data_IF_203885106252
#
_entry.id   IF_203885106252
#
_cell.length_a   1.000
_cell.length_b   1.000
_cell.length_c   1.000
_cell.angle_alpha   90.00
_cell.angle_beta   90.00
_cell.angle_gamma   90.00
#
_symmetry.space_group_name_H-M   'P 1'
#
loop_
_entity.id
_entity.type
_entity.pdbx_description
1 polymer ?
#
# COMPACT_ATOMS: atom_id res chain seq x y z
N UNK A 1 24.83 -4.57 -3.80
CA UNK A 1 24.69 -4.57 -2.03
C UNK A 1 23.95 -3.54 -1.57
N UNK A 2 23.82 -2.50 -2.10
CA UNK A 2 22.99 -1.63 -1.59
C UNK A 2 21.34 -1.64 -1.75
N UNK A 3 21.02 -2.64 -2.43
CA UNK A 3 20.00 -3.05 -3.16
C UNK A 3 18.96 -4.32 -1.77
N UNK A 4 20.05 -4.53 -0.63
CA UNK A 4 19.56 -5.91 0.13
C UNK A 4 19.42 -5.24 1.48
N UNK A 5 18.15 -5.32 1.49
CA UNK A 5 16.98 -5.17 2.78
C UNK A 5 16.91 -5.64 3.76
N UNK A 6 17.25 -5.82 5.03
CA UNK A 6 16.59 -6.88 6.11
C UNK A 6 15.49 -6.71 6.60
N UNK A 7 14.92 -7.77 6.64
CA UNK A 7 13.38 -7.74 7.12
C UNK A 7 12.93 -7.92 8.75
N UNK A 8 11.74 -7.00 8.87
CA UNK A 8 11.64 -7.31 10.40
C UNK A 8 9.93 -7.36 10.50
N UNK A 9 9.90 -8.53 11.38
CA UNK A 9 8.21 -9.20 11.72
C UNK A 9 8.10 -8.01 12.77
N UNK A 10 6.77 -7.73 12.54
CA UNK A 10 6.08 -7.27 13.78
C UNK A 10 4.64 -7.80 13.95
N UNK A 11 4.57 -7.90 15.34
CA UNK A 11 3.49 -9.03 15.34
C UNK A 11 2.65 -8.09 16.36
N UNK A 12 1.32 -7.85 16.22
CA UNK A 12 0.38 -7.17 17.35
C UNK A 12 -1.03 -7.96 17.44
N UNK A 13 -1.01 -8.17 18.73
CA UNK A 13 -2.16 -8.71 19.43
C UNK A 13 -3.57 -7.55 18.89
N UNK A 14 -4.79 -7.93 18.02
CA UNK A 14 -5.97 -6.94 17.93
C UNK A 14 -6.60 -6.92 19.25
N UNK A 15 -7.31 -6.17 19.55
CA UNK A 15 -8.74 -5.85 20.66
C UNK A 15 -9.22 -7.34 20.36
N UNK A 16 -9.55 -7.95 18.94
CA UNK A 16 -10.14 -9.54 19.05
C UNK A 16 -9.70 -10.57 19.10
N UNK A 17 -8.87 -10.41 20.07
CA UNK A 17 -7.78 -11.36 20.29
C UNK A 17 -6.98 -11.71 18.97
N UNK A 18 -7.40 -11.38 17.68
CA UNK A 18 -6.47 -12.00 16.37
C UNK A 18 -5.08 -11.58 16.05
N UNK A 19 -3.81 -11.77 15.89
CA UNK A 19 -2.79 -11.41 15.75
C UNK A 19 -2.30 -11.17 14.29
N UNK A 20 -1.96 -10.06 14.48
CA UNK A 20 -1.64 -8.99 13.12
C UNK A 20 -0.20 -8.96 12.80
N UNK A 21 0.08 -10.02 11.98
CA UNK A 21 1.46 -10.33 11.72
C UNK A 21 2.08 -8.66 10.33
N UNK A 22 3.36 -8.40 10.53
CA UNK A 22 3.51 -7.21 9.27
C UNK A 22 5.07 -7.57 9.24
N UNK A 23 5.46 -7.98 7.92
CA UNK A 23 6.82 -8.25 7.40
C UNK A 23 7.23 -6.87 7.28
N UNK A 24 8.28 -6.26 7.36
CA UNK A 24 8.71 -4.74 6.77
C UNK A 24 10.25 -4.88 6.36
N UNK A 25 10.46 -4.38 5.57
CA UNK A 25 11.85 -3.86 4.61
C UNK A 25 12.32 -2.98 5.27
N UNK A 26 13.79 -3.21 5.77
CA UNK A 26 14.88 -1.74 6.68
C UNK A 26 15.00 -0.94 5.46
N UNK A 27 13.90 0.17 4.60
CA UNK A 27 14.26 1.12 3.77
C UNK A 27 14.96 2.16 4.27
N UNK A 28 15.40 2.18 5.51
CA UNK A 28 16.41 3.34 5.75
C UNK A 28 17.45 3.61 5.02
N UNK A 29 18.12 2.15 4.51
CA UNK A 29 19.17 2.01 4.11
C UNK A 29 19.36 2.95 2.17
N UNK A 30 18.14 2.80 1.73
CA UNK A 30 17.82 3.02 0.61
C UNK A 30 17.69 5.27 0.32
N UNK A 31 17.88 5.81 1.70
CA UNK A 31 17.70 7.21 1.60
C UNK A 31 19.18 7.58 0.95
N UNK A 32 20.32 6.57 0.48
CA UNK A 32 21.81 6.31 0.31
C UNK A 32 21.50 6.82 -1.18
N UNK A 33 20.60 6.10 -1.97
CA UNK A 33 20.27 6.47 -3.52
C UNK A 33 18.96 6.26 -4.06
N UNK A 34 17.84 6.74 -3.48
CA UNK A 34 16.79 6.97 -3.61
C UNK A 34 16.89 8.75 -3.26
N UNK A 35 16.54 9.21 -3.70
CA UNK A 35 16.03 10.60 -3.66
C UNK A 35 14.63 10.88 -2.42
N UNK A 36 14.25 11.50 -1.63
CA UNK A 36 12.95 11.55 -0.85
C UNK A 36 12.30 12.34 -1.72
N UNK A 37 12.22 13.48 -2.61
CA UNK A 37 11.38 13.75 -3.75
C UNK A 37 10.89 12.40 -4.84
N UNK A 38 11.97 11.99 -5.32
CA UNK A 38 11.34 10.59 -6.21
C UNK A 38 10.64 9.30 -6.08
N UNK A 39 10.30 9.45 -3.85
CA UNK A 39 9.71 8.64 -3.28
C UNK A 39 8.37 9.08 -2.48
N UNK A 40 8.11 10.33 -2.63
CA UNK A 40 6.88 11.08 -1.80
C UNK A 40 6.22 10.76 -2.77
N UNK A 41 5.02 10.35 -2.04
CA UNK A 41 3.82 10.17 -2.52
C UNK A 41 2.57 10.96 -2.05
N UNK A 42 1.74 11.91 -2.53
CA UNK A 42 0.57 12.73 -2.13
C UNK A 42 -0.41 12.16 -0.65
N UNK A 43 -0.61 12.85 0.34
CA UNK A 43 -1.81 12.58 1.47
C UNK A 43 -2.15 13.18 1.29
N UNK A 44 -3.62 13.36 1.47
CA UNK A 44 -4.82 13.97 1.56
C UNK A 44 -4.76 15.32 2.29
N UNK A 45 -4.81 16.71 2.37
CA UNK A 45 -4.67 17.73 3.46
C UNK A 45 -6.11 17.65 4.50
N UNK A 46 -5.65 17.95 5.51
CA UNK A 46 -6.82 17.99 6.48
C UNK A 46 -8.26 19.27 6.26
N UNK A 47 -7.71 20.20 5.32
CA UNK A 47 -8.39 21.54 5.22
C UNK A 47 -9.45 20.71 4.10
N UNK A 48 -8.77 19.71 3.16
CA UNK A 48 -9.60 18.93 1.97
C UNK A 48 -10.50 17.98 2.50
N UNK A 49 -10.23 17.23 3.99
CA UNK A 49 -11.21 16.17 4.22
C UNK A 49 -12.18 17.23 4.86
N UNK A 50 -11.60 17.88 5.45
CA UNK A 50 -12.83 19.01 6.26
C UNK A 50 -14.06 19.63 4.85
N UNK A 51 -13.61 20.21 4.06
CA UNK A 51 -14.29 20.24 2.82
C UNK A 51 -14.91 19.44 2.40
N UNK A 52 -14.78 18.43 1.98
CA UNK A 52 -15.79 16.87 1.60
C UNK A 52 -16.72 17.18 2.50
N UNK A 53 -16.08 17.10 3.76
CA UNK A 53 -17.64 16.62 4.98
C UNK A 53 -18.30 17.74 5.16
N UNK A 54 -18.24 19.06 4.64
CA UNK A 54 -18.98 19.87 5.04
C UNK A 54 -19.68 19.78 3.27
N UNK A 55 -19.45 19.56 2.36
CA UNK A 55 -20.16 19.48 1.02
C UNK A 55 -20.60 18.48 1.15
N UNK A 56 -20.63 17.27 1.64
CA UNK A 56 -21.29 15.96 2.18
C UNK A 56 -22.61 16.27 2.54
N UNK A 57 -22.03 17.12 3.94
CA UNK A 57 -23.40 17.52 5.30
C UNK A 57 -24.85 18.52 4.20
N UNK A 58 -24.03 19.52 3.55
CA UNK A 58 -24.45 20.15 3.02
C UNK A 58 -25.68 19.91 1.93
N UNK A 59 -24.96 18.72 0.87
CA UNK A 59 -25.62 18.28 -0.08
C UNK A 59 -27.00 16.63 0.21
N UNK A 60 -26.43 16.42 1.30
CA UNK A 60 -26.89 15.19 2.19
C UNK A 60 -27.35 13.77 1.50
N UNK A 61 -25.33 13.51 1.25
CA UNK A 61 -24.41 12.77 0.29
C UNK A 61 -24.43 11.67 1.37
N UNK A 62 -24.52 10.22 0.91
CA UNK A 62 -24.42 9.25 1.20
C UNK A 62 -22.46 9.01 1.29
N UNK A 63 -22.35 8.36 2.52
CA UNK A 63 -20.53 8.49 2.39
C UNK A 63 -20.29 6.95 3.39
N UNK A 64 -19.39 6.63 2.93
CA UNK A 64 -19.07 5.52 2.66
C UNK A 64 -17.50 5.38 3.26
N UNK A 65 -16.50 4.35 3.87
CA UNK A 65 -15.33 4.44 4.07
C UNK A 65 -15.21 2.83 3.71
N UNK A 66 -14.03 2.59 2.90
CA UNK A 66 -13.16 1.57 2.35
C UNK A 66 -11.85 0.88 2.80
N UNK A 67 -11.57 0.24 3.60
CA UNK A 67 -9.57 0.05 3.62
C UNK A 67 -9.52 -0.77 2.33
N UNK A 68 -8.88 -0.44 1.81
CA UNK A 68 -7.85 -1.45 0.66
C UNK A 68 -6.76 -2.46 1.27
N UNK A 69 -6.88 -3.57 2.16
CA UNK A 69 -6.37 -4.94 2.03
C UNK A 69 -5.15 -4.80 1.70
N UNK A 70 -3.96 -4.80 2.25
CA UNK A 70 -2.38 -4.98 1.70
C UNK A 70 -2.58 -3.99 0.60
N UNK A 71 -2.97 -3.18 0.58
CA UNK A 71 -2.38 -2.12 -0.39
C UNK A 71 -1.42 -2.35 -1.63
N UNK A 72 0.05 -2.06 -0.86
CA UNK A 72 1.34 -2.00 -1.24
C UNK A 72 1.77 -3.48 -1.76
N UNK A 73 1.11 -4.65 -0.84
CA UNK A 73 2.03 -5.97 -1.49
C UNK A 73 0.96 -6.33 -2.62
N UNK A 74 -0.27 -5.37 -2.98
CA UNK A 74 -0.91 -5.98 -4.12
C UNK A 74 0.23 -4.94 -6.23
N UNK A 75 0.28 -4.15 -4.92
CA UNK A 75 1.22 -3.22 -6.25
C UNK A 75 2.38 -4.23 -6.83
N UNK A 76 2.41 -4.08 -8.06
CA UNK A 76 3.60 -4.93 -8.83
C UNK A 76 4.69 -3.84 -8.65
N UNK A 77 5.85 -4.49 -8.66
CA UNK A 77 7.14 -3.14 -9.37
C UNK A 77 7.15 -3.71 -10.61
N UNK A 78 6.76 -2.68 -11.48
CA UNK A 78 7.22 -3.26 -13.15
C UNK A 78 8.90 -2.79 -13.28
N UNK A 79 9.18 -1.86 -12.75
CA UNK A 79 10.66 -1.09 -12.97
C UNK A 79 11.68 -2.24 -12.18
N UNK A 80 12.39 -2.92 -12.95
CA UNK A 80 13.27 -3.72 -12.54
C UNK A 80 14.46 -2.76 -11.35
N UNK A 81 14.78 -1.38 -11.56
CA UNK A 81 15.49 -0.78 -10.73
C UNK A 81 15.13 -0.73 -9.61
N UNK A 82 13.50 -0.59 -9.19
CA UNK A 82 12.81 -0.16 -8.00
C UNK A 82 12.77 -1.52 -7.33
N UNK A 83 12.63 -2.48 -7.93
CA UNK A 83 12.94 -3.68 -7.08
C UNK A 83 14.37 -4.06 -5.94
N UNK A 84 13.80 -4.71 -4.92
CA UNK A 84 14.56 -4.60 -4.17
C UNK A 84 14.51 -6.32 -3.39
N UNK A 85 16.01 -6.72 -2.98
CA UNK A 85 16.44 -7.87 -2.55
C UNK A 85 16.20 -7.72 -0.72
N UNK A 86 15.25 -8.56 -0.18
CA UNK A 86 15.14 -8.84 1.00
C UNK A 86 16.25 -9.78 1.34
N UNK A 87 16.18 -9.41 3.16
CA UNK A 87 17.15 -10.65 3.55
C UNK A 87 16.36 -11.24 4.75
N UNK A 88 16.08 -12.80 4.58
CA UNK A 88 15.30 -12.90 5.85
C UNK A 88 15.93 -13.97 6.53
N UNK A 89 16.51 -13.62 7.84
CA UNK A 89 17.22 -14.28 8.35
C UNK A 89 16.88 -14.68 9.75
N UNK A 90 17.71 -16.57 10.39
CA UNK A 90 17.25 -16.63 11.91
C UNK A 90 15.78 -17.32 11.86
N UNK A 91 14.99 -17.17 13.09
CA UNK A 91 13.58 -17.90 13.05
C UNK A 91 12.72 -17.97 11.66
N UNK A 92 12.71 -16.75 11.60
CA UNK A 92 11.68 -16.45 10.20
C UNK A 92 12.24 -17.25 8.91
N UNK A 93 13.44 -17.11 9.05
CA UNK A 93 13.66 -17.68 7.49
C UNK A 93 13.75 -19.42 8.14
N UNK A 94 13.80 -20.05 9.34
CA UNK A 94 13.74 -21.39 9.76
C UNK A 94 11.85 -21.65 9.19
N UNK A 95 10.95 -20.66 9.93
CA UNK A 95 9.71 -21.02 10.02
C UNK A 95 9.07 -21.11 8.61
N UNK A 96 9.45 -19.86 7.76
CA UNK A 96 9.23 -20.13 5.74
C UNK A 96 9.80 -21.74 5.78
N UNK A 97 11.15 -22.07 5.81
CA UNK A 97 11.54 -23.56 5.69
C UNK A 97 10.68 -24.81 6.27
N UNK A 98 10.21 -24.29 7.35
CA UNK A 98 9.43 -25.57 7.75
C UNK A 98 7.37 -25.54 7.26
N UNK A 99 7.35 -24.43 7.01
CA UNK A 99 5.65 -24.07 6.37
C UNK A 99 6.10 -24.80 5.15
N UNK A 100 6.89 -24.40 4.12
CA UNK A 100 6.70 -24.08 2.92
C UNK A 100 8.44 -24.93 2.24
N UNK A 101 8.86 -26.20 2.87
CA UNK A 101 10.26 -26.52 2.37
C UNK A 101 10.28 -26.57 0.93
N UNK A 102 9.57 -27.12 0.20
CA UNK A 102 8.93 -27.21 -1.31
C UNK A 102 9.69 -25.52 -2.09
N UNK A 103 9.24 -24.75 -1.23
CA UNK A 103 9.16 -23.42 -2.03
C UNK A 103 10.48 -22.74 -1.61
N UNK A 104 11.36 -22.85 -0.04
CA UNK A 104 12.04 -22.08 0.39
C UNK A 104 13.16 -23.02 0.47
N UNK A 105 13.21 -24.23 0.06
CA UNK A 105 14.61 -25.14 0.56
C UNK A 105 15.77 -24.71 -0.42
N UNK A 106 15.58 -24.73 -1.34
CA UNK A 106 17.05 -24.90 -2.52
C UNK A 106 17.55 -23.35 -2.26
N UNK A 107 16.95 -22.34 -1.72
CA UNK A 107 17.00 -20.50 -1.18
C UNK A 107 17.84 -20.77 -0.07
N UNK A 108 17.71 -21.48 0.67
CA UNK A 108 18.59 -21.46 1.98
C UNK A 108 19.92 -21.47 1.78
N UNK A 109 20.48 -20.37 3.03
CA UNK A 109 22.29 -21.29 3.12
C UNK A 109 22.24 -19.86 4.20
N UNK A 110 23.06 -20.70 4.93
CA UNK A 110 23.93 -20.75 6.55
C UNK A 110 25.12 -19.40 6.63
N UNK A 111 24.56 -18.60 6.91
CA UNK A 111 25.97 -17.35 7.30
C UNK A 111 27.20 -17.89 8.08
N UNK A 112 27.96 -17.27 7.86
CA UNK A 112 29.27 -17.37 8.80
C UNK A 112 28.84 -17.52 10.20
N UNK A 113 27.73 -17.65 10.72
CA UNK A 113 27.35 -17.43 12.31
C UNK A 113 26.66 -18.51 12.33
N UNK A 114 26.23 -19.87 11.69
CA UNK A 114 25.57 -20.65 11.64
C UNK A 114 24.02 -19.99 11.64
N UNK A 115 23.91 -18.87 10.92
CA UNK A 115 22.24 -18.51 11.05
C UNK A 115 21.81 -19.01 9.72
N UNK A 116 20.28 -19.74 9.22
CA UNK A 116 19.60 -19.56 8.45
C UNK A 116 19.20 -18.77 7.64
N UNK A 117 19.52 -18.42 6.33
CA UNK A 117 19.07 -17.07 5.56
C UNK A 117 18.77 -17.52 4.05
N UNK A 118 17.34 -16.50 4.04
CA UNK A 118 16.70 -16.38 2.51
C UNK A 118 17.12 -14.64 2.24
N UNK A 119 17.75 -15.09 0.57
CA UNK A 119 17.36 -13.48 -0.14
C UNK A 119 15.94 -13.83 -1.35
N UNK A 120 15.36 -12.99 -1.37
CA UNK A 120 14.44 -12.98 -2.17
C UNK A 120 13.87 -11.97 -3.00
N UNK A 121 13.85 -11.66 -4.02
CA UNK A 121 13.29 -10.38 -4.95
C UNK A 121 12.09 -9.98 -4.34
N UNK A 122 11.73 -8.87 -4.20
CA UNK A 122 10.08 -8.30 -4.57
C UNK A 122 9.83 -7.91 -5.67
N UNK A 123 9.10 -8.70 -6.07
CA UNK A 123 8.31 -8.13 -7.55
C UNK A 123 6.83 -7.21 -7.09
N UNK A 124 6.64 -7.04 -5.87
CA UNK A 124 5.57 -6.57 -5.32
C UNK A 124 6.12 -4.93 -4.62
N UNK A 125 5.51 -4.15 -4.51
CA UNK A 125 5.76 -3.25 -2.95
C UNK A 125 5.92 -3.76 -1.74
N UNK A 126 6.60 -3.72 -1.25
CA UNK A 126 6.54 -4.32 0.42
C UNK A 126 7.06 -2.89 1.50
N UNK A 127 5.76 -2.97 2.41
CA UNK A 127 6.15 -2.22 3.60
C UNK A 127 7.80 -1.71 3.92
N UNK A 128 7.81 -0.71 3.94
CA UNK A 128 9.18 0.03 4.95
C UNK A 128 9.96 0.41 3.74
N UNK A 129 9.73 0.00 1.93
CA UNK A 129 10.62 0.83 1.73
C UNK A 129 9.85 1.82 0.98
N UNK A 130 10.89 3.24 0.53
CA UNK A 130 10.65 4.19 -0.07
C UNK A 130 9.44 4.87 -0.45
N UNK A 131 9.45 3.90 -1.47
CA UNK A 131 9.09 3.60 -2.80
C UNK A 131 7.69 3.25 -2.65
N UNK A 132 7.20 2.39 -2.05
CA UNK A 132 6.28 1.68 -1.77
C UNK A 132 5.15 2.59 -1.96
N UNK A 133 4.61 3.97 -1.23
CA UNK A 133 3.63 4.62 -1.02
C UNK A 133 3.49 5.17 -2.44
N UNK A 134 4.78 5.90 -3.40
CA UNK A 134 3.93 6.37 -4.63
C UNK A 134 4.13 4.88 -5.63
N UNK A 135 4.55 4.27 -5.76
CA UNK A 135 4.03 3.17 -6.76
C UNK A 135 2.66 2.82 -6.27
N UNK A 136 1.74 2.45 -5.32
CA UNK A 136 0.74 2.43 -5.15
C UNK A 136 -0.56 3.58 -5.26
N UNK A 137 0.02 4.32 -4.61
CA UNK A 137 -0.22 6.19 -4.92
C UNK A 137 -0.80 5.89 -6.63
N UNK A 138 0.18 5.89 -7.73
CA UNK A 138 0.04 5.97 -9.07
C UNK A 138 -0.27 4.63 -9.53
N UNK A 139 -0.77 3.58 -9.14
CA UNK A 139 -1.89 2.14 -9.35
C UNK A 139 -2.87 2.60 -8.98
N UNK A 140 -3.16 3.02 -7.52
CA UNK A 140 -4.82 3.58 -7.58
C UNK A 140 -5.47 4.84 -8.56
N UNK A 141 -4.88 6.05 -8.87
CA UNK A 141 -4.84 6.91 -9.39
C UNK A 141 -5.25 6.44 -10.83
N UNK A 142 -4.53 5.24 -11.37
CA UNK A 142 -4.50 4.75 -12.71
C UNK A 142 -5.54 3.68 -12.61
N UNK A 143 -6.27 3.78 -11.82
CA UNK A 143 -7.59 3.04 -11.15
C UNK A 143 -8.59 3.83 -11.14
N UNK A 144 -8.73 4.64 -10.04
CA UNK A 144 -9.79 5.45 -10.39
C UNK A 144 -10.06 6.31 -11.91
N UNK A 145 -8.89 6.54 -12.24
CA UNK A 145 -9.34 7.01 -13.90
C UNK A 145 -9.69 5.96 -14.81
N UNK A 146 -9.33 4.66 -15.27
CA UNK A 146 -10.10 3.95 -15.47
C UNK A 146 -12.00 3.82 -15.01
N UNK A 147 -12.01 3.99 -14.15
CA UNK A 147 -13.37 3.97 -13.53
C UNK A 147 -14.10 5.69 -13.60
N UNK A 148 -13.38 6.12 -14.21
CA UNK A 148 -13.60 7.56 -15.20
C UNK A 148 -13.60 8.99 -13.69
N UNK A 149 -12.59 8.46 -12.96
CA UNK A 149 -12.94 9.54 -11.97
C UNK A 149 -11.78 10.74 -12.18
N UNK A 150 -11.67 11.71 -12.20
CA UNK A 150 -10.64 12.91 -12.39
C UNK A 150 -10.06 13.75 -10.84
N UNK A 151 -9.11 13.64 -11.08
CA UNK A 151 -7.83 13.73 -10.36
C UNK A 151 -8.60 15.93 -9.58
N UNK A 152 -8.54 16.05 -8.81
CA UNK A 152 -9.18 17.72 -8.21
C UNK A 152 -7.62 18.25 -8.80
N UNK A 153 -7.82 19.55 -9.46
CA UNK A 153 -6.49 20.11 -9.71
C UNK A 153 -5.61 20.50 -8.23
N UNK A 154 -6.62 20.82 -7.64
CA UNK A 154 -5.89 21.62 -6.23
C UNK A 154 -5.38 20.53 -5.21
N UNK A 155 -5.99 19.24 -4.90
CA UNK A 155 -5.82 18.44 -4.24
C UNK A 155 -5.59 17.04 -4.70
N UNK A 156 -4.09 15.90 -4.91
CA UNK A 156 -4.23 14.88 -5.76
C UNK A 156 -4.76 14.06 -4.65
N UNK A 157 -5.49 14.04 -4.23
CA UNK A 157 -5.96 12.99 -3.04
C UNK A 157 -7.75 12.71 -3.25
N UNK A 158 -7.94 13.61 -4.04
CA UNK A 158 -9.46 13.89 -4.52
C UNK A 158 -9.86 14.30 -5.59
N UNK A 159 -10.69 13.15 -6.10
CA UNK A 159 -10.94 12.54 -7.36
C UNK A 159 -12.52 13.01 -7.26
N UNK A 160 -13.03 13.47 -8.65
CA UNK A 160 -14.71 13.24 -8.69
C UNK A 160 -14.76 12.25 -10.05
N UNK A 161 -16.00 12.36 -10.01
CA UNK A 161 -16.98 11.47 -11.23
C UNK A 161 -18.49 11.83 -11.57
N UNK A 162 -19.31 11.97 -11.88
CA UNK A 162 -20.73 11.89 -12.60
C UNK A 162 -20.59 10.29 -12.10
N UNK A 163 -21.83 10.09 -11.55
CA UNK A 163 -22.43 8.71 -11.43
C UNK A 163 -24.12 8.84 -10.93
N UNK A 164 -24.77 7.82 -11.09
CA UNK A 164 -26.36 8.09 -11.32
C UNK A 164 -26.50 9.62 -11.11
N UNK A 165 -26.77 10.73 -12.00
CA UNK A 165 -26.39 12.00 -12.66
C UNK A 165 -25.75 13.14 -11.46
N UNK A 166 -25.02 12.41 -10.43
CA UNK A 166 -25.00 13.20 -9.36
C UNK A 166 -23.16 13.72 -9.61
N UNK A 167 -22.84 14.46 -8.80
CA UNK A 167 -21.02 14.00 -8.34
C UNK A 167 -20.66 13.17 -7.14
N UNK A 168 -19.82 11.85 -7.60
CA UNK A 168 -19.50 11.08 -6.74
C UNK A 168 -18.02 11.51 -6.30
N UNK A 169 -17.78 12.06 -5.34
CA UNK A 169 -16.14 11.89 -4.74
C UNK A 169 -15.35 11.40 -3.94
N UNK A 170 -13.96 10.68 -4.41
CA UNK A 170 -13.62 10.15 -3.37
C UNK A 170 -12.41 10.59 -2.97
N UNK A 171 -12.06 10.73 -1.34
CA UNK A 171 -10.63 11.19 -0.91
C UNK A 171 -10.53 10.15 -0.21
N UNK A 172 -9.04 9.99 -0.28
CA UNK A 172 -8.08 8.56 0.18
C UNK A 172 -6.93 9.44 0.80
N UNK A 173 -6.29 8.69 1.96
CA UNK A 173 -5.33 8.38 2.06
C UNK A 173 -4.51 7.34 2.78
N UNK A 174 -3.47 7.02 1.59
CA UNK A 174 -3.13 5.86 1.66
C UNK A 174 -4.07 4.82 1.30
N UNK A 175 -3.96 3.85 1.68
CA UNK A 175 -5.15 2.54 2.14
C UNK A 175 -6.67 3.07 2.50
N UNK A 176 -6.62 4.06 3.46
CA UNK A 176 -8.11 4.78 3.66
C UNK A 176 -8.41 5.69 2.76
N UNK A 177 -9.90 5.06 2.06
CA UNK A 177 -10.79 5.51 1.02
C UNK A 177 -12.42 6.17 1.92
N UNK A 178 -12.41 7.22 1.44
CA UNK A 178 -14.08 8.14 1.82
C UNK A 178 -14.53 7.93 0.43
N UNK A 179 -15.72 7.42 0.07
CA UNK A 179 -16.30 8.04 -0.81
C UNK A 179 -17.69 8.61 -0.78
N UNK A 180 -17.96 9.64 -1.40
CA UNK A 180 -19.40 10.18 -0.97
C UNK A 180 -19.91 10.51 -2.48
N UNK A 181 -21.35 10.08 -2.09
CA UNK A 181 -22.31 10.22 -3.11
C UNK A 181 -23.93 10.14 -3.13
N UNK A 182 -24.14 9.36 -4.70
CA UNK A 182 -25.48 8.56 -3.99
C UNK A 182 -25.19 7.26 -3.43
N UNK A 183 -25.96 6.59 -2.63
CA UNK A 183 -25.50 4.94 -2.03
C UNK A 183 -25.21 3.93 -3.22
N UNK A 184 -26.49 3.81 -4.39
CA UNK A 184 -25.96 3.57 -5.52
C UNK A 184 -24.64 3.33 -6.07
N UNK A 185 -24.02 4.91 -6.16
CA UNK A 185 -22.78 4.65 -6.62
C UNK A 185 -21.72 4.30 -5.82
N UNK A 186 -22.14 4.79 -4.36
CA UNK A 186 -20.58 4.04 -3.29
C UNK A 186 -21.31 2.59 -3.61
N UNK A 187 -22.15 2.30 -3.59
CA UNK A 187 -22.06 0.54 -3.63
C UNK A 187 -21.71 -0.27 -4.57
N UNK A 188 -21.41 0.68 -6.23
CA UNK A 188 -20.82 0.09 -7.58
C UNK A 188 -19.32 0.21 -7.28
N UNK A 189 -18.99 1.46 -6.34
CA UNK A 189 -17.15 2.05 -6.60
C UNK A 189 -16.79 0.44 -5.38
N UNK A 190 -17.56 -0.13 -4.72
CA UNK A 190 -17.12 -0.84 -3.78
C UNK A 190 -17.01 -2.77 -4.72
N UNK A 191 -17.57 -2.46 -5.82
CA UNK A 191 -17.67 -3.72 -6.38
C UNK A 191 -16.95 -3.25 -7.76
N UNK A 192 -16.15 -2.39 -7.72
CA UNK A 192 -15.44 -2.12 -8.74
C UNK A 192 -13.80 -1.80 -8.59
N UNK A 193 -13.56 -1.62 -6.97
CA UNK A 193 -12.38 -1.75 -6.57
C UNK A 193 -11.80 -3.01 -5.95
#
# INVERSE_FOLDING_TARGET
>A
KERLLETHLFLKKKRCGKIKGRTVAGGNKQRGYIDKHDASSPTVSTQALLLTCIVEAHEGRDVMTVDIPNAFIQTRVEDPQHRVLVKIKGYLAELLLEIAPEVYGDYVYVDKKGIPVIIAECWNAIYGTMIAGLLYYVKFCGTLDRLGFVANPYEACVHNRIAAEKQQTVCFHVDDLKSSGEEVANDQLVKEL
#
